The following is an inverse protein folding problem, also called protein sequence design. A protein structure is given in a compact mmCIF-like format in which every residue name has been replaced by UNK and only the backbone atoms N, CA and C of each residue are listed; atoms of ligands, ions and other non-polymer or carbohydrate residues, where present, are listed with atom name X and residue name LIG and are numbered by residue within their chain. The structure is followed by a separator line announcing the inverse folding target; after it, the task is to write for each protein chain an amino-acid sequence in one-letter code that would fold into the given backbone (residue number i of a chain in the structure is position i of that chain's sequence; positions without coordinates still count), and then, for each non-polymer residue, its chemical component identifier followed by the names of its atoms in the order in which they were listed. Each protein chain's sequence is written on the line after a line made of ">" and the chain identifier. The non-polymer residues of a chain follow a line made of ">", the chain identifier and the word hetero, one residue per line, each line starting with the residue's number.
data_IF_139010006633
#
_entry.id   IF_139010006633
#
_cell.length_a   1.000
_cell.length_b   1.000
_cell.length_c   1.000
_cell.angle_alpha   90.00
_cell.angle_beta   90.00
_cell.angle_gamma   90.00
#
_symmetry.space_group_name_H-M   'P 1'
#
loop_
_entity.id
_entity.type
_entity.pdbx_description
1 polymer ?
#
# COMPACT_ATOMS: atom_id res chain seq x y z
N UNK A 1 -2.36 -1.41 3.44
CA UNK A 1 -2.69 -2.96 2.86
C UNK A 1 -2.90 -3.73 4.07
N UNK A 2 -3.86 -3.43 4.95
CA UNK A 2 -3.98 -4.31 6.49
C UNK A 2 -5.44 -5.40 5.51
N UNK A 3 -5.87 -5.59 4.52
CA UNK A 3 -7.39 -6.45 4.58
C UNK A 3 -7.12 -7.64 3.10
N UNK A 4 -5.95 -6.96 2.39
CA UNK A 4 -5.87 -7.95 1.35
C UNK A 4 -4.78 -9.17 1.90
N UNK A 5 -3.83 -8.49 2.62
CA UNK A 5 -2.45 -9.43 2.96
C UNK A 5 -3.07 -10.32 3.48
N UNK A 6 -3.40 -10.36 5.08
CA UNK A 6 -4.02 -11.52 5.90
C UNK A 6 -4.78 -12.64 5.38
N UNK A 7 -5.67 -11.97 4.12
CA UNK A 7 -6.52 -13.23 3.14
C UNK A 7 -6.09 -13.87 2.13
N UNK A 8 -5.39 -13.19 1.58
CA UNK A 8 -4.38 -14.00 0.38
C UNK A 8 -3.35 -15.09 1.02
N UNK A 9 -2.35 -14.53 2.29
CA UNK A 9 -1.79 -15.56 2.94
C UNK A 9 -1.90 -17.32 3.69
N UNK A 10 -3.53 -16.80 4.31
CA UNK A 10 -4.55 -17.71 5.08
C UNK A 10 -4.65 -18.80 3.46
N UNK A 11 -5.23 -18.02 2.67
CA UNK A 11 -5.40 -18.93 1.34
C UNK A 11 -4.33 -19.66 0.64
N UNK A 12 -3.52 -18.79 0.33
CA UNK A 12 -2.13 -19.68 -0.08
C UNK A 12 -1.48 -20.20 1.41
N UNK A 13 -1.50 -20.01 2.16
CA UNK A 13 -0.92 -21.54 3.47
C UNK A 13 -2.07 -22.52 3.93
N UNK A 14 -3.64 -22.27 3.37
CA UNK A 14 -4.68 -23.59 3.45
C UNK A 14 -3.75 -24.69 1.90
N UNK A 15 -3.59 -23.70 0.91
CA UNK A 15 -3.58 -24.82 -0.48
C UNK A 15 -2.03 -25.31 -0.04
N UNK A 16 -1.44 -24.83 0.26
CA UNK A 16 0.56 -25.04 0.98
C UNK A 16 0.38 -26.51 1.94
N UNK A 17 -0.63 -26.67 2.65
CA UNK A 17 -0.92 -28.03 3.63
C UNK A 17 -0.97 -27.75 4.51
N UNK A 18 -1.59 -28.32 5.51
CA UNK A 18 -1.56 -28.10 7.02
C UNK A 18 0.04 -27.94 7.87
N UNK A 19 1.43 -28.20 7.12
CA UNK A 19 2.44 -27.86 7.69
C UNK A 19 2.47 -26.93 7.76
N UNK A 20 1.87 -25.71 7.10
CA UNK A 20 2.31 -24.53 7.25
C UNK A 20 1.56 -23.58 8.26
N UNK A 21 0.41 -24.31 8.86
CA UNK A 21 -0.26 -23.60 10.01
C UNK A 21 0.69 -23.75 11.04
N UNK A 22 1.19 -24.22 11.25
CA UNK A 22 2.50 -24.81 12.64
C UNK A 22 3.61 -23.08 12.49
N UNK A 23 3.80 -23.11 11.27
CA UNK A 23 5.11 -21.58 11.41
C UNK A 23 4.27 -20.36 10.92
N UNK A 24 2.99 -20.20 10.98
CA UNK A 24 2.22 -19.20 10.83
C UNK A 24 2.55 -18.19 12.09
N UNK A 25 3.07 -18.78 13.04
CA UNK A 25 3.35 -18.03 14.55
C UNK A 25 4.41 -17.50 14.26
N UNK A 26 5.44 -17.95 13.82
CA UNK A 26 6.90 -17.39 13.50
C UNK A 26 7.36 -16.46 12.29
N UNK A 27 6.07 -17.10 11.73
CA UNK A 27 6.33 -15.62 10.38
C UNK A 27 5.14 -14.10 11.37
N UNK A 28 4.36 -14.08 11.80
CA UNK A 28 3.67 -13.38 12.73
C UNK A 28 4.91 -12.44 13.35
N UNK A 29 5.54 -13.05 14.39
CA UNK A 29 6.70 -12.92 14.93
C UNK A 29 7.68 -11.72 14.12
N UNK A 30 8.29 -12.46 12.81
CA UNK A 30 9.20 -11.90 11.80
C UNK A 30 8.66 -10.82 11.40
N UNK A 31 7.15 -10.41 11.10
CA UNK A 31 6.68 -9.25 10.56
C UNK A 31 6.57 -8.61 11.48
N UNK A 32 6.24 -8.81 13.33
CA UNK A 32 5.68 -7.65 14.17
C UNK A 32 7.92 -7.33 14.50
N UNK A 33 8.61 -8.15 14.64
CA UNK A 33 9.70 -7.40 14.52
C UNK A 33 10.27 -6.37 13.62
N UNK A 34 10.17 -6.66 12.27
CA UNK A 34 10.28 -5.72 11.27
C UNK A 34 9.38 -4.64 11.08
N UNK A 35 8.06 -4.57 11.54
CA UNK A 35 7.29 -3.32 11.92
C UNK A 35 7.71 -2.74 13.11
N UNK A 36 8.48 -2.94 14.13
CA UNK A 36 9.07 -2.51 15.27
C UNK A 36 10.34 -2.09 14.63
N UNK A 37 10.98 -1.94 13.83
CA UNK A 37 12.56 -1.78 13.37
C UNK A 37 11.76 -0.87 12.51
N UNK A 38 10.72 -0.43 11.95
CA UNK A 38 10.30 0.43 10.63
C UNK A 38 10.29 1.67 11.83
N UNK A 39 9.19 1.18 13.12
CA UNK A 39 8.66 2.94 13.18
C UNK A 39 9.75 3.17 14.34
N UNK A 40 10.51 2.62 14.43
CA UNK A 40 11.96 2.65 15.44
C UNK A 40 12.81 3.91 14.48
N UNK A 41 12.84 3.43 13.08
CA UNK A 41 13.32 4.18 12.02
C UNK A 41 13.19 5.47 11.89
N UNK A 42 11.47 5.40 11.51
CA UNK A 42 10.66 6.28 11.28
C UNK A 42 10.70 7.88 12.54
N UNK A 43 10.44 6.83 13.84
CA UNK A 43 10.52 8.01 14.94
C UNK A 43 11.94 8.47 14.75
N UNK A 44 13.07 7.91 14.67
CA UNK A 44 14.21 8.40 14.42
C UNK A 44 14.34 9.59 13.68
N UNK A 45 13.90 9.19 12.64
CA UNK A 45 13.67 10.12 11.26
C UNK A 45 13.03 11.83 11.50
N UNK A 46 12.23 11.01 12.00
CA UNK A 46 11.05 12.41 12.36
C UNK A 46 11.92 13.70 13.61
N UNK A 47 12.39 12.98 14.14
CA UNK A 47 13.54 14.04 15.45
C UNK A 47 14.46 14.68 14.70
N UNK A 48 15.60 14.03 13.56
CA UNK A 48 16.09 14.74 13.38
C UNK A 48 15.99 15.35 11.61
N UNK A 49 15.27 15.40 11.18
CA UNK A 49 14.71 15.84 9.82
C UNK A 49 13.56 16.28 9.97
N UNK A 50 13.87 18.01 10.22
CA UNK A 50 12.95 19.03 10.71
C UNK A 50 12.54 19.68 9.27
N UNK A 51 11.40 20.05 9.24
CA UNK A 51 10.64 20.57 8.40
C UNK A 51 10.54 20.47 6.90
N UNK A 52 12.18 20.14 6.03
CA UNK A 52 12.57 20.11 5.10
C UNK A 52 12.63 18.84 3.67
N UNK A 53 11.86 17.84 4.83
CA UNK A 53 11.33 16.73 4.03
C UNK A 53 12.75 15.54 3.34
N UNK A 54 12.26 14.24 3.52
CA UNK A 54 13.42 13.31 3.51
C UNK A 54 14.16 13.57 2.22
N UNK A 55 13.46 14.40 1.31
CA UNK A 55 14.46 14.60 0.05
C UNK A 55 15.19 15.49 0.21
N UNK A 56 15.11 16.41 0.55
CA UNK A 56 16.05 16.86 0.88
C UNK A 56 17.67 16.85 2.35
N UNK A 57 16.80 16.03 2.87
CA UNK A 57 18.12 14.99 3.82
C UNK A 57 18.71 14.11 3.00
N UNK A 58 18.40 13.03 1.74
CA UNK A 58 19.11 12.52 1.05
C UNK A 58 19.88 13.26 -0.08
N UNK A 59 19.20 14.17 -0.67
CA UNK A 59 19.93 15.26 -1.58
C UNK A 59 21.30 15.70 -0.92
N UNK A 60 20.78 16.08 0.39
CA UNK A 60 22.05 16.76 1.14
C UNK A 60 23.13 15.84 1.37
N UNK A 61 22.86 14.47 1.98
CA UNK A 61 23.73 13.86 2.73
C UNK A 61 24.24 12.49 1.38
N UNK A 62 23.46 11.65 0.68
CA UNK A 62 23.73 11.39 -0.44
C UNK A 62 23.78 11.89 -2.16
N UNK A 63 23.28 12.75 -2.49
CA UNK A 63 23.99 13.39 -3.56
C UNK A 63 22.50 13.47 -4.45
N UNK A 64 22.57 13.82 -5.34
CA UNK A 64 21.46 14.48 -6.23
C UNK A 64 21.16 13.23 -7.32
N UNK A 65 21.65 12.21 -7.14
CA UNK A 65 21.40 10.50 -8.21
C UNK A 65 20.66 9.94 -7.05
N UNK A 66 20.90 10.02 -5.79
CA UNK A 66 19.97 9.05 -4.70
C UNK A 66 18.51 9.68 -4.54
N UNK A 67 18.63 11.06 -4.43
CA UNK A 67 17.50 11.70 -4.49
C UNK A 67 16.47 10.97 -5.03
N UNK A 68 16.54 11.09 -6.87
CA UNK A 68 16.16 10.70 -7.71
C UNK A 68 15.54 9.88 -7.80
N UNK A 69 16.36 8.53 -6.66
CA UNK A 69 15.96 7.39 -6.59
C UNK A 69 15.22 7.04 -5.86
N UNK A 70 15.10 7.65 -4.56
CA UNK A 70 14.02 8.18 -3.41
C UNK A 70 12.69 8.41 -4.38
N UNK A 71 12.86 9.63 -5.22
CA UNK A 71 11.23 10.06 -5.88
C UNK A 71 11.07 8.79 -6.90
N UNK A 72 11.84 8.21 -7.85
CA UNK A 72 11.15 7.16 -8.45
C UNK A 72 10.14 6.12 -7.58
N UNK A 73 10.83 5.32 -6.19
CA UNK A 73 10.36 4.05 -5.70
C UNK A 73 9.32 5.19 -4.78
N UNK A 74 9.55 6.25 -4.67
CA UNK A 74 8.10 7.08 -4.02
C UNK A 74 7.06 6.84 -4.60
N UNK A 75 7.19 7.21 -6.27
CA UNK A 75 5.94 7.43 -6.83
C UNK A 75 5.54 5.91 -7.67
N UNK A 76 6.34 4.78 -7.63
CA UNK A 76 6.26 3.67 -7.60
C UNK A 76 5.30 3.10 -6.59
N UNK A 77 5.70 2.87 -5.39
CA UNK A 77 4.88 2.89 -4.34
C UNK A 77 3.40 3.15 -4.41
N UNK A 78 3.47 4.49 -4.23
CA UNK A 78 2.05 5.00 -4.61
C UNK A 78 1.23 4.82 -5.23
N UNK A 79 1.75 4.52 -7.13
CA UNK A 79 1.08 3.59 -7.89
C UNK A 79 0.36 2.40 -7.50
N UNK A 80 1.77 1.23 -6.76
CA UNK A 80 1.42 0.59 -6.38
C UNK A 80 0.11 0.09 -5.33
N UNK A 81 0.41 1.50 -4.25
CA UNK A 81 -0.87 1.01 -3.18
C UNK A 81 -1.67 1.39 -3.77
N UNK A 82 -2.22 1.94 -4.77
CA UNK A 82 -3.29 2.73 -5.22
C UNK A 82 -4.04 1.59 -6.14
N UNK A 83 -3.11 1.20 -7.35
CA UNK A 83 -3.77 -0.19 -7.61
C UNK A 83 -3.80 -1.36 -6.97
N UNK A 84 -2.92 -1.78 -6.12
CA UNK A 84 -3.65 -3.23 -4.99
C UNK A 84 -4.75 -2.96 -4.05
N UNK A 85 -4.79 -1.39 -3.73
CA UNK A 85 -6.35 -1.09 -2.83
C UNK A 85 -7.08 -1.19 -3.59
N UNK A 86 -7.19 -0.55 -5.42
CA UNK A 86 -8.24 -0.88 -6.36
C UNK A 86 -9.11 -2.23 -7.02
N UNK A 87 -7.85 -3.22 -6.82
CA UNK A 87 -7.87 -4.54 -7.09
C UNK A 87 -9.01 -5.42 -6.12
N UNK A 88 -8.43 -5.10 -4.57
CA UNK A 88 -9.47 -5.78 -4.08
C UNK A 88 -10.27 -5.10 -3.72
N UNK A 89 -10.60 -4.24 -3.80
CA UNK A 89 -12.49 -3.21 -4.24
C UNK A 89 -12.96 -3.46 -5.32
N UNK A 90 -12.33 -4.02 -6.29
CA UNK A 90 -13.12 -4.47 -7.07
C UNK A 90 -13.61 -6.07 -7.20
N UNK A 91 -12.69 -6.88 -6.83
CA UNK A 91 -13.06 -8.09 -5.55
C UNK A 91 -14.20 -8.17 -4.99
N UNK A 92 -14.22 -7.06 -3.63
CA UNK A 92 -15.38 -7.22 -3.07
C UNK A 92 -16.88 -6.48 -3.27
N UNK A 93 -16.25 -6.11 -4.69
CA UNK A 93 -17.64 -5.06 -5.46
C UNK A 93 -18.17 -6.55 -6.34
N UNK A 94 -17.70 -7.49 -6.64
CA UNK A 94 -17.74 -8.18 -7.67
C UNK A 94 -18.31 -9.66 -6.62
N UNK A 95 -17.88 -9.74 -5.66
CA UNK A 95 -18.66 -10.68 -4.36
C UNK A 95 -20.21 -10.53 -4.27
N UNK A 96 -20.57 -9.18 -4.17
CA UNK A 96 -22.07 -8.25 -3.55
C UNK A 96 -22.54 -8.39 -5.33
N UNK A 97 -22.39 -8.30 -6.09
CA UNK A 97 -23.05 -8.09 -7.49
C UNK A 97 -22.34 -9.25 -8.76
N UNK A 98 -22.58 -10.78 -8.50
CA UNK A 98 -22.69 -11.69 -9.14
C UNK A 98 -22.88 -10.84 -10.71
N UNK A 99 -24.03 -10.17 -11.05
CA UNK A 99 -23.53 -10.03 -12.57
C UNK A 99 -22.84 -9.06 -13.39
N UNK A 100 -21.53 -8.91 -12.32
CA UNK A 100 -20.86 -7.80 -12.96
C UNK A 100 -19.48 -9.08 -13.16
N UNK A 101 -19.81 -9.81 -12.85
CA UNK A 101 -18.44 -10.89 -13.29
C UNK A 101 -17.98 -11.12 -14.86
N UNK A 102 -18.86 -10.35 -15.88
CA UNK A 102 -18.55 -10.30 -17.49
C UNK A 102 -18.19 -9.22 -17.53
N UNK A 103 -17.81 -8.13 -16.78
CA UNK A 103 -17.59 -6.89 -17.02
C UNK A 103 -16.16 -6.42 -16.26
N UNK A 104 -15.79 -7.59 -14.83
CA UNK A 104 -14.27 -7.14 -14.74
C UNK A 104 -13.91 -5.74 -15.02
N UNK A 105 -12.99 -5.90 -16.11
CA UNK A 105 -12.49 -5.04 -16.49
C UNK A 105 -12.98 -3.53 -16.87
N UNK A 106 -13.91 -3.54 -17.13
CA UNK A 106 -14.49 -2.01 -17.03
C UNK A 106 -15.39 -1.55 -15.69
N UNK A 107 -15.26 -2.39 -14.66
CA UNK A 107 -15.81 -1.82 -13.56
C UNK A 107 -14.42 -1.50 -12.84
N UNK A 108 -13.44 -2.12 -12.86
CA UNK A 108 -12.01 -1.87 -12.43
C UNK A 108 -11.76 -0.47 -13.03
N UNK A 109 -11.71 -0.30 -13.96
CA UNK A 109 -11.31 1.12 -15.29
C UNK A 109 -12.12 2.37 -15.05
N UNK A 110 -13.55 1.66 -14.46
CA UNK A 110 -14.62 2.73 -14.06
C UNK A 110 -13.98 3.46 -12.89
N UNK A 111 -14.10 2.78 -11.61
CA UNK A 111 -13.61 2.87 -10.46
C UNK A 111 -12.53 3.51 -10.36
N UNK A 112 -11.20 3.23 -11.10
CA UNK A 112 -10.40 4.41 -11.47
C UNK A 112 -10.47 5.40 -12.15
N UNK A 113 -10.93 5.76 -12.71
CA UNK A 113 -11.57 7.35 -13.30
C UNK A 113 -12.51 7.35 -12.40
N UNK A 114 -12.81 7.13 -11.51
CA UNK A 114 -14.07 7.79 -10.55
C UNK A 114 -13.13 8.42 -9.50
N UNK A 115 -12.36 7.51 -9.12
CA UNK A 115 -11.22 7.67 -7.59
C UNK A 115 -10.62 9.02 -8.27
N UNK A 116 -9.71 8.83 -9.59
CA UNK A 116 -9.25 10.14 -10.39
C UNK A 116 -10.19 11.34 -11.06
N UNK A 117 -11.41 11.09 -10.97
CA UNK A 117 -12.16 12.58 -10.99
C UNK A 117 -12.09 13.08 -10.06
N UNK A 118 -12.72 12.22 -8.64
CA UNK A 118 -12.84 12.69 -7.42
C UNK A 118 -11.37 13.69 -6.83
N UNK A 119 -10.46 13.07 -7.01
CA UNK A 119 -9.10 13.51 -7.16
C UNK A 119 -8.52 14.73 -7.80
N UNK A 120 -9.57 15.17 -8.60
CA UNK A 120 -9.32 16.08 -9.50
C UNK A 120 -10.21 17.24 -9.34
N UNK A 121 -11.59 16.86 -8.99
CA UNK A 121 -12.07 17.80 -8.57
C UNK A 121 -12.77 18.73 -6.87
N UNK A 122 -11.13 17.82 -6.44
CA UNK A 122 -10.98 18.73 -4.82
C UNK A 122 -10.32 17.96 -3.96
N UNK A 123 -8.66 18.47 -3.96
CA UNK A 123 -7.93 18.50 -3.07
C UNK A 123 -7.91 18.94 -1.56
N UNK A 124 -9.20 20.02 -1.99
CA UNK A 124 -9.57 20.98 -0.74
C UNK A 124 -10.61 19.62 -0.18
N UNK A 125 -11.27 18.64 -0.54
CA UNK A 125 -12.25 18.11 -0.28
C UNK A 125 -11.81 17.24 0.84
N UNK A 126 -10.43 16.87 -0.14
CA UNK A 126 -10.29 15.39 0.94
C UNK A 126 -9.52 16.06 2.13
N UNK A 127 -8.45 17.56 2.52
CA UNK A 127 -8.71 17.96 3.55
C UNK A 127 -9.16 18.13 4.58
N UNK A 128 -10.83 17.76 4.15
CA UNK A 128 -12.12 18.20 5.60
C UNK A 128 -12.63 16.49 5.81
N UNK A 129 -11.79 15.81 5.31
CA UNK A 129 -12.79 14.26 5.51
C UNK A 129 -11.26 13.34 6.36
N UNK A 130 -9.95 14.00 6.15
CA UNK A 130 -9.02 13.45 6.97
C UNK A 130 -8.86 13.65 8.36
#
# INVERSE_FOLDING_TARGET
>A
SVAYAPDEIILTVLIAGQMALAYSPWVGLGVATILMLVIGTYRYNIQRVGEKGDFALVQKNLGTGFAVLLGAAMMVDFVLTVAVSLSSATQYLESLLPALYSHQRLVACSLIAVVTLVCLRGINFMFRVA
#
